data_IF_781459446813
#
_entry.id   IF_781459446813
#
_cell.length_a   1.000
_cell.length_b   1.000
_cell.length_c   1.000
_cell.angle_alpha   90.00
_cell.angle_beta   90.00
_cell.angle_gamma   90.00
#
_symmetry.space_group_name_H-M   'P 1'
#
loop_
_entity.id
_entity.type
_entity.pdbx_description
1 polymer ?
#
# COMPACT_ATOMS: atom_id res chain seq x y z
N UNK A 1 -11.23 -11.43 4.48
CA UNK A 1 -11.17 -10.04 4.90
C UNK A 1 -12.25 -9.38 5.81
N UNK A 2 -12.07 -8.57 6.87
CA UNK A 2 -13.12 -7.52 7.98
C UNK A 2 -14.09 -6.90 7.09
N UNK A 3 -12.83 -6.33 6.29
CA UNK A 3 -13.45 -5.38 5.41
C UNK A 3 -13.74 -5.51 3.81
N UNK A 4 -14.91 -4.91 3.74
CA UNK A 4 -14.87 -5.04 1.36
C UNK A 4 -14.01 -3.71 1.82
N UNK A 5 -13.22 -3.94 0.43
CA UNK A 5 -12.21 -2.96 -0.37
C UNK A 5 -12.54 -3.40 -1.94
N UNK A 6 -12.06 -2.23 -2.24
CA UNK A 6 -12.18 -2.41 -3.46
C UNK A 6 -10.55 -1.33 -3.74
N UNK A 7 -9.89 -1.10 -4.81
CA UNK A 7 -8.64 -0.25 -5.61
C UNK A 7 -7.68 -0.60 -4.20
N UNK A 8 -7.61 -1.77 -3.67
CA UNK A 8 -6.42 -1.88 -2.79
C UNK A 8 -4.98 -2.35 -3.06
N UNK A 9 -4.39 -2.38 -2.22
CA UNK A 9 -3.18 -2.52 -2.69
C UNK A 9 -2.94 -4.02 -1.71
N UNK A 10 -2.14 -4.95 -2.34
CA UNK A 10 -2.01 -6.25 -1.69
C UNK A 10 -0.25 -6.70 -2.24
N UNK A 11 0.57 -7.15 -1.11
CA UNK A 11 1.68 -7.98 -1.30
C UNK A 11 1.88 -8.79 -0.57
N UNK A 12 2.60 -9.85 -0.39
CA UNK A 12 2.88 -10.58 0.12
C UNK A 12 4.63 -10.44 0.90
N UNK A 13 4.80 -10.47 2.20
CA UNK A 13 5.85 -10.67 3.24
C UNK A 13 6.15 -11.92 4.40
N UNK A 14 6.87 -12.28 4.37
CA UNK A 14 7.18 -13.05 5.48
C UNK A 14 6.16 -14.09 5.75
N UNK A 15 5.79 -14.51 4.62
CA UNK A 15 4.07 -16.02 4.49
C UNK A 15 3.11 -15.39 4.79
N UNK A 16 2.71 -13.98 5.00
CA UNK A 16 1.86 -13.57 5.28
C UNK A 16 1.19 -12.30 4.18
N UNK A 17 0.06 -12.58 3.68
CA UNK A 17 -0.26 -11.49 2.72
C UNK A 17 -1.14 -10.29 3.64
N UNK A 18 -0.44 -8.98 3.20
CA UNK A 18 -1.32 -7.69 3.40
C UNK A 18 -1.89 -6.93 2.55
N UNK A 19 -3.09 -6.41 2.55
CA UNK A 19 -3.97 -4.85 1.89
C UNK A 19 -4.34 -4.06 2.93
N UNK A 20 -3.51 -3.08 1.91
CA UNK A 20 -3.47 -2.02 2.58
C UNK A 20 -4.17 -0.78 1.65
N UNK A 21 -5.43 -0.20 2.32
CA UNK A 21 -6.32 1.02 1.72
C UNK A 21 -7.20 0.30 1.30
N UNK A 22 -7.13 1.19 0.82
CA UNK A 22 -8.46 0.97 -0.63
C UNK A 22 -9.83 2.08 -0.03
N UNK A 23 -10.94 1.11 -0.62
CA UNK A 23 -12.17 2.36 -0.71
C UNK A 23 -13.61 1.03 -0.30
N UNK A 24 -14.32 1.42 0.64
CA UNK A 24 -15.42 0.53 1.05
C UNK A 24 -17.14 0.67 0.68
N UNK A 25 -16.87 1.45 -0.45
CA UNK A 25 -17.93 2.01 -0.77
C UNK A 25 -18.80 3.52 -0.38
N UNK A 26 -17.95 4.08 0.58
CA UNK A 26 -18.28 5.37 1.15
C UNK A 26 -16.83 6.08 1.86
N UNK A 27 -16.05 5.81 1.86
CA UNK A 27 -14.78 6.46 2.21
C UNK A 27 -13.87 5.56 1.55
N UNK A 28 -12.47 6.58 0.98
CA UNK A 28 -11.21 5.76 1.57
C UNK A 28 -10.50 5.46 2.44
N UNK A 29 -9.70 4.29 2.91
CA UNK A 29 -9.42 3.47 4.20
C UNK A 29 -8.09 4.05 4.37
N UNK A 30 -7.55 3.61 5.55
CA UNK A 30 -6.54 3.56 6.32
C UNK A 30 -6.20 2.31 6.73
N UNK A 31 -6.75 1.72 6.66
CA UNK A 31 -6.71 0.58 7.51
C UNK A 31 -6.07 -0.77 6.67
N UNK A 32 -5.28 -1.76 7.10
CA UNK A 32 -3.89 -2.85 6.52
C UNK A 32 -5.01 -4.09 7.07
N UNK A 33 -5.56 -4.96 6.78
CA UNK A 33 -5.44 -6.10 6.95
C UNK A 33 -4.41 -7.18 6.48
N UNK A 34 -3.79 -8.08 7.26
CA UNK A 34 -3.30 -9.13 7.11
C UNK A 34 -3.70 -10.56 7.44
N UNK A 35 -3.55 -11.43 6.32
CA UNK A 35 -4.21 -12.73 6.26
C UNK A 35 -2.80 -13.46 6.44
N UNK A 36 -3.32 -14.46 7.71
CA UNK A 36 -1.95 -15.76 7.93
C UNK A 36 -2.94 -17.06 7.32
N UNK A 37 -1.90 -17.67 6.27
CA UNK A 37 -2.27 -19.27 5.83
C UNK A 37 -2.98 -19.86 6.79
N UNK A 38 -1.66 -19.81 7.28
CA UNK A 38 -1.85 -21.55 8.77
C UNK A 38 -2.65 -20.83 9.75
N UNK A 39 -2.91 -19.97 9.84
CA UNK A 39 -4.13 -19.76 10.99
C UNK A 39 -5.56 -19.90 10.06
N UNK A 40 -5.63 -19.50 8.67
CA UNK A 40 -6.40 -19.34 7.79
C UNK A 40 -7.70 -18.09 8.39
N UNK A 41 -7.12 -16.88 8.79
CA UNK A 41 -7.51 -15.69 9.21
C UNK A 41 -7.26 -14.32 8.31
N UNK A 42 -8.15 -13.36 9.25
CA UNK A 42 -7.40 -11.91 9.09
C UNK A 42 -7.31 -11.58 9.82
N UNK A 43 -6.59 -10.27 10.41
CA UNK A 43 -6.36 -9.59 11.65
C UNK A 43 -6.03 -8.09 11.14
N UNK A 44 -6.58 -7.52 11.99
CA UNK A 44 -6.01 -6.00 11.93
C UNK A 44 -4.74 -5.48 11.84
N UNK A 45 -4.04 -4.46 11.24
CA UNK A 45 -2.81 -4.40 11.68
C UNK A 45 -2.87 -2.54 11.69
N UNK A 46 -1.66 -2.08 12.44
CA UNK A 46 -1.71 -0.66 12.04
C UNK A 46 -1.83 -0.12 10.73
N UNK A 47 -3.05 1.25 11.54
CA UNK A 47 -3.21 1.75 9.90
C UNK A 47 -2.31 2.93 9.11
N UNK A 48 -2.33 3.22 8.21
CA UNK A 48 -1.36 4.01 7.52
C UNK A 48 -1.79 5.14 8.03
N UNK A 49 -0.79 6.36 7.99
CA UNK A 49 -0.76 7.38 8.22
C UNK A 49 -1.76 8.61 7.59
N UNK A 50 -2.16 8.01 6.05
CA UNK A 50 -3.38 8.68 5.65
C UNK A 50 -4.28 7.92 4.79
N UNK A 51 -5.35 7.96 4.20
CA UNK A 51 -6.00 7.04 3.36
C UNK A 51 -5.57 6.69 2.07
N UNK A 52 -5.91 5.84 1.54
CA UNK A 52 -5.47 5.59 0.07
C UNK A 52 -5.78 4.89 -0.46
N UNK A 53 -6.67 5.15 -1.82
CA UNK A 53 -7.15 4.26 -2.40
C UNK A 53 -6.50 4.52 -3.72
N UNK A 54 -6.36 2.95 -4.47
CA UNK A 54 -5.49 2.96 -5.79
C UNK A 54 -4.11 3.76 -5.30
N UNK A 55 -3.46 3.50 -4.47
CA UNK A 55 -2.11 3.14 -3.90
C UNK A 55 -1.22 2.36 -4.37
N UNK A 56 0.04 2.23 -5.27
CA UNK A 56 0.57 1.38 -5.17
C UNK A 56 1.49 1.18 -3.88
N UNK A 57 1.23 -0.52 -3.74
CA UNK A 57 2.17 -1.03 -2.51
C UNK A 57 3.05 -2.06 -2.88
N UNK A 58 4.38 -2.38 -2.24
CA UNK A 58 5.54 -2.78 -2.98
C UNK A 58 6.06 -3.48 -1.52
N UNK A 59 6.54 -4.38 -1.40
CA UNK A 59 8.04 -4.77 -0.24
C UNK A 59 8.98 -4.94 -1.00
N UNK A 60 9.93 -4.47 0.17
CA UNK A 60 11.10 -3.91 0.20
C UNK A 60 11.95 -4.47 0.94
N UNK A 61 12.87 -5.40 1.30
CA UNK A 61 13.91 -6.01 2.49
C UNK A 61 13.03 -5.91 3.94
N UNK A 62 11.49 -6.51 3.38
CA UNK A 62 10.91 -7.23 4.66
C UNK A 62 9.54 -6.06 5.22
N UNK A 63 10.10 -4.52 4.49
CA UNK A 63 9.45 -3.55 4.64
C UNK A 63 7.96 -3.28 3.90
N UNK A 64 6.76 -2.87 3.94
CA UNK A 64 5.86 -2.80 2.74
C UNK A 64 5.72 -1.14 2.71
N UNK A 65 5.76 -0.66 1.98
CA UNK A 65 5.69 1.12 0.65
C UNK A 65 4.01 0.60 0.24
N UNK A 66 3.56 2.00 0.71
CA UNK A 66 2.76 2.25 0.13
C UNK A 66 2.83 3.85 -0.67
N UNK A 67 2.44 3.69 -2.09
CA UNK A 67 2.96 4.93 -2.53
C UNK A 67 1.77 5.69 -2.79
N UNK A 68 1.45 6.77 -3.09
CA UNK A 68 0.33 7.06 -3.71
C UNK A 68 -1.17 7.09 -3.38
N UNK A 69 -1.78 7.48 -4.12
CA UNK A 69 -3.14 6.91 -4.17
C UNK A 69 -4.09 8.08 -3.85
N UNK A 70 -5.22 8.42 -3.38
CA UNK A 70 -5.91 9.56 -3.20
C UNK A 70 -6.93 9.09 -1.91
N UNK A 71 -7.80 10.32 -1.65
CA UNK A 71 -8.27 10.14 -0.56
C UNK A 71 -9.74 10.27 -0.98
N UNK A 72 -10.14 10.75 -2.36
CA UNK A 72 -11.59 10.97 -2.87
C UNK A 72 -11.26 12.61 -3.01
N UNK A 73 -10.52 13.36 -2.32
CA UNK A 73 -10.17 14.99 -2.54
C UNK A 73 -9.26 15.16 -3.01
N UNK A 74 -7.88 14.78 -2.93
CA UNK A 74 -6.88 14.83 -3.18
C UNK A 74 -5.73 13.71 -3.87
N UNK A 75 -4.90 13.59 -4.42
CA UNK A 75 -4.15 12.71 -5.29
C UNK A 75 -2.78 12.87 -4.17
N UNK A 76 -1.91 11.90 -4.31
CA UNK A 76 -0.75 11.97 -3.05
C UNK A 76 0.64 12.07 -3.95
N UNK A 77 1.65 12.33 -3.35
CA UNK A 77 2.89 12.23 -3.85
C UNK A 77 3.38 11.57 -2.59
N UNK A 78 2.88 11.36 -1.53
CA UNK A 78 3.20 10.74 -0.12
C UNK A 78 3.80 9.29 0.04
N UNK A 79 5.01 8.93 0.32
CA UNK A 79 4.90 7.58 0.09
C UNK A 79 5.31 6.94 2.00
N UNK A 80 4.41 6.20 2.03
CA UNK A 80 4.70 5.81 3.46
C UNK A 80 5.27 4.16 3.74
N UNK A 81 6.15 3.74 4.51
CA UNK A 81 6.48 2.48 4.85
C UNK A 81 6.54 2.21 6.33
N UNK A 82 5.70 0.69 6.35
CA UNK A 82 5.42 -0.08 7.21
C UNK A 82 7.07 -1.00 7.94
N UNK A 83 7.45 -0.71 8.79
CA UNK A 83 8.06 -1.91 9.21
C UNK A 83 7.30 -2.83 9.74
N UNK A 84 7.40 -4.47 9.43
CA UNK A 84 6.68 -5.22 10.08
C UNK A 84 6.68 -5.67 11.24
N UNK A 85 8.38 -5.40 11.83
CA UNK A 85 8.80 -6.14 13.15
C UNK A 85 8.24 -4.82 13.74
N UNK A 86 8.19 -3.78 13.71
CA UNK A 86 7.68 -3.15 15.13
C UNK A 86 6.13 -2.25 14.78
N UNK A 87 5.84 -2.41 13.79
CA UNK A 87 4.45 -2.53 13.36
C UNK A 87 4.37 -0.58 13.19
N UNK A 88 4.96 -0.38 13.07
CA UNK A 88 5.24 1.41 13.16
C UNK A 88 4.91 1.61 11.10
N UNK A 89 4.38 2.51 11.04
CA UNK A 89 4.11 3.40 9.62
C UNK A 89 4.78 4.93 9.71
N UNK A 90 5.63 4.71 8.96
CA UNK A 90 6.23 6.19 8.84
C UNK A 90 6.32 7.18 7.80
N UNK A 91 6.09 7.97 7.18
CA UNK A 91 6.54 8.48 5.86
C UNK A 91 7.83 8.90 5.04
N UNK A 92 8.02 8.46 4.05
CA UNK A 92 9.22 8.83 3.49
C UNK A 92 9.52 9.46 2.38
N UNK A 93 10.89 9.19 1.88
CA UNK A 93 11.02 10.35 0.38
C UNK A 93 9.77 10.79 -0.45
N UNK A 94 9.10 11.60 -0.51
CA UNK A 94 8.06 11.58 -1.83
C UNK A 94 8.25 11.16 -3.29
N UNK A 95 7.06 10.89 -3.91
CA UNK A 95 7.26 10.31 -5.58
C UNK A 95 7.63 12.16 -5.82
N UNK A 96 8.17 12.34 -7.41
CA UNK A 96 8.20 13.40 -7.76
C UNK A 96 6.84 14.50 -8.40
N UNK A 97 5.99 13.67 -8.59
CA UNK A 97 4.58 13.78 -8.69
C UNK A 97 3.48 12.98 -8.05
N UNK A 98 2.17 14.06 -7.93
CA UNK A 98 1.31 13.16 -7.46
C UNK A 98 1.12 12.02 -8.18
N UNK A 99 0.49 10.43 -7.61
CA UNK A 99 0.06 9.61 -8.80
C UNK A 99 -1.05 8.79 -7.81
N UNK A 100 -2.08 8.39 -8.82
CA UNK A 100 -2.98 7.27 -8.19
C UNK A 100 -3.27 6.03 -9.22
N UNK A 101 -3.42 4.87 -9.05
CA UNK A 101 -3.66 3.73 -9.71
C UNK A 101 -2.63 3.31 -10.41
N UNK A 102 -1.19 3.25 -9.61
CA UNK A 102 -0.20 3.35 -10.65
C UNK A 102 0.63 1.27 -9.91
N UNK A 103 1.26 0.77 -11.03
CA UNK A 103 2.18 0.00 -10.66
C UNK A 103 3.37 0.24 -9.84
N UNK A 104 3.08 -0.78 -8.76
CA UNK A 104 4.63 -1.04 -8.37
C UNK A 104 5.07 -2.54 -8.21
N UNK A 105 6.29 -2.45 -8.50
CA UNK A 105 7.40 -3.95 -8.55
C UNK A 105 8.81 -3.73 -8.15
N UNK A 106 8.86 -4.82 -7.31
CA UNK A 106 10.11 -4.68 -6.75
C UNK A 106 11.25 -5.80 -7.50
N UNK A 107 12.32 -5.22 -8.64
CA UNK A 107 13.60 -6.16 -9.16
C UNK A 107 14.91 -5.80 -8.64
N UNK A 108 15.44 -6.63 -8.76
CA UNK A 108 16.95 -6.96 -8.03
C UNK A 108 16.98 -5.99 -6.42
N UNK A 109 15.80 -5.89 -5.55
CA UNK A 109 15.88 -5.12 -4.37
C UNK A 109 15.86 -3.33 -4.58
N UNK A 110 15.65 -3.42 -5.58
CA UNK A 110 15.17 -1.92 -5.82
C UNK A 110 13.34 -1.94 -6.29
N UNK A 111 12.71 -0.96 -5.95
CA UNK A 111 11.38 -0.83 -5.85
C UNK A 111 11.38 0.18 -7.49
N UNK A 112 10.62 -0.46 -8.53
CA UNK A 112 10.67 0.06 -9.77
C UNK A 112 9.18 0.19 -10.12
N UNK A 113 8.69 1.54 -10.33
CA UNK A 113 7.37 2.03 -10.38
C UNK A 113 6.81 2.33 -11.59
N UNK A 114 5.52 1.57 -12.49
CA UNK A 114 4.99 1.49 -13.72
C UNK A 114 3.64 2.40 -13.51
N UNK A 115 3.39 3.61 -14.05
CA UNK A 115 2.38 4.21 -14.34
C UNK A 115 0.93 3.42 -15.07
N UNK A 116 -0.01 3.37 -14.61
CA UNK A 116 -1.08 3.00 -15.23
C UNK A 116 -1.29 3.74 -16.03
N UNK A 117 -1.22 3.58 -17.96
CA UNK A 117 -1.42 4.69 -19.04
C UNK A 117 -1.05 5.70 -19.23
N UNK A 118 0.90 5.77 -18.48
CA UNK A 118 1.57 6.53 -18.30
C UNK A 118 2.99 5.88 -19.04
N UNK A 119 3.42 5.94 -19.27
CA UNK A 119 5.32 5.62 -19.57
C UNK A 119 6.16 5.59 -18.94
N UNK A 120 6.00 6.65 -17.68
CA UNK A 120 6.99 6.73 -16.92
C UNK A 120 7.82 5.97 -15.93
N UNK A 121 9.25 5.24 -16.09
CA UNK A 121 9.68 4.58 -15.23
C UNK A 121 10.59 4.93 -13.92
N UNK A 122 10.61 4.44 -12.76
CA UNK A 122 11.18 4.90 -11.88
C UNK A 122 12.49 4.10 -11.51
#
# INVERSE_FOLDING_TARGET
>A
MNCKRSAVGAVAVNDHLYVCGGFDGLSSLDTVERFDPGENGWSMVSNMTKHRSAAGVVTLLGKIYALGGHNGLSIFDSVEMLDTVTGVWAETVPMLSKRCRLGVATLHGEATMALYNDRVHY
#
